data_IF_756087034192
#
_entry.id   IF_756087034192
#
_cell.length_a   1.000
_cell.length_b   1.000
_cell.length_c   1.000
_cell.angle_alpha   90.00
_cell.angle_beta   90.00
_cell.angle_gamma   90.00
#
_symmetry.space_group_name_H-M   'P 1'
#
loop_
_entity.id
_entity.type
_entity.pdbx_description
1 polymer ?
#
# COMPACT_ATOMS: atom_id res chain seq x y z
N UNK A 1 13.11 -0.55 -2.02
CA UNK A 1 14.00 -0.73 -3.41
C UNK A 1 13.02 -2.01 -4.26
N UNK A 2 12.56 -1.91 -5.25
CA UNK A 2 11.81 -3.40 -5.87
C UNK A 2 12.77 -4.33 -6.78
N UNK A 3 14.31 -3.99 -6.62
CA UNK A 3 15.05 -5.16 -7.43
C UNK A 3 14.68 -5.50 -8.68
N UNK A 4 14.52 -5.48 -9.54
CA UNK A 4 14.45 -5.65 -10.65
C UNK A 4 13.37 -6.98 -10.75
N UNK A 5 12.17 -7.11 -10.11
CA UNK A 5 11.12 -7.32 -9.64
C UNK A 5 9.92 -6.42 -10.07
N UNK A 6 9.33 -7.55 -11.37
CA UNK A 6 7.58 -7.11 -11.96
C UNK A 6 7.57 -6.10 -12.43
N UNK A 7 8.58 -5.22 -13.52
CA UNK A 7 8.43 -3.55 -13.46
C UNK A 7 7.40 -2.69 -13.46
N UNK A 8 6.67 -4.20 -14.95
CA UNK A 8 5.73 -3.46 -15.52
C UNK A 8 4.43 -3.61 -14.81
N UNK A 9 4.28 -4.88 -14.06
CA UNK A 9 2.93 -5.42 -13.64
C UNK A 9 2.70 -4.50 -12.23
N UNK A 10 3.80 -4.28 -11.89
CA UNK A 10 3.81 -2.79 -10.63
C UNK A 10 3.65 -1.68 -10.91
N UNK A 11 3.68 -1.14 -12.00
CA UNK A 11 3.72 0.06 -12.53
C UNK A 11 2.46 1.06 -11.93
N UNK A 12 1.41 0.73 -11.40
CA UNK A 12 0.38 1.32 -10.41
C UNK A 12 0.31 0.34 -9.65
N UNK A 13 0.78 -0.54 -8.46
CA UNK A 13 0.58 -1.24 -7.53
C UNK A 13 1.13 -0.41 -6.37
N UNK A 14 0.33 0.04 -5.27
CA UNK A 14 1.14 0.06 -3.82
C UNK A 14 2.40 -0.41 -3.37
N UNK A 15 3.33 -0.28 -2.94
CA UNK A 15 4.61 -0.70 -2.39
C UNK A 15 4.54 -0.60 -0.91
N UNK A 16 4.06 -1.46 -0.35
CA UNK A 16 4.59 -1.97 1.20
C UNK A 16 6.11 -2.36 1.53
N UNK A 17 6.66 -1.51 2.26
CA UNK A 17 8.55 -1.77 2.63
C UNK A 17 8.07 -1.83 4.28
N UNK A 18 8.64 -2.55 4.68
CA UNK A 18 8.82 -3.32 6.59
C UNK A 18 10.17 -3.52 6.70
N UNK A 19 10.38 -2.89 7.98
CA UNK A 19 11.42 -3.54 8.45
C UNK A 19 11.57 -4.96 9.37
N UNK A 20 10.53 -5.66 9.35
CA UNK A 20 10.61 -6.98 9.50
C UNK A 20 11.14 -7.66 8.73
N UNK A 21 11.67 -8.71 8.93
CA UNK A 21 12.49 -9.45 7.93
C UNK A 21 11.64 -11.18 7.66
N UNK A 22 12.13 -11.33 6.52
CA UNK A 22 11.45 -12.28 5.79
C UNK A 22 11.03 -13.69 6.57
N UNK A 23 11.75 -13.69 7.39
CA UNK A 23 11.58 -15.35 8.57
C UNK A 23 10.59 -14.88 9.89
N UNK A 24 10.61 -13.49 10.04
CA UNK A 24 9.76 -13.19 10.83
C UNK A 24 8.16 -12.45 10.53
N UNK A 25 7.89 -12.61 9.02
CA UNK A 25 6.82 -12.25 8.32
C UNK A 25 6.10 -12.98 8.56
N UNK A 26 4.87 -12.90 9.86
CA UNK A 26 3.79 -14.03 10.33
C UNK A 26 2.20 -13.11 9.65
N UNK A 27 1.36 -13.76 9.95
CA UNK A 27 0.13 -13.04 9.38
C UNK A 27 -0.57 -11.91 10.49
N UNK A 28 0.15 -11.52 11.50
CA UNK A 28 -0.43 -10.15 11.97
C UNK A 28 0.76 -9.27 10.83
N UNK A 29 1.86 -9.43 10.83
CA UNK A 29 2.17 -8.08 9.79
C UNK A 29 1.55 -8.52 8.34
N UNK A 30 0.92 -9.38 8.22
CA UNK A 30 0.32 -9.68 6.28
C UNK A 30 -1.15 -8.39 6.82
N UNK A 31 -1.41 -8.70 8.17
CA UNK A 31 -2.72 -7.71 8.16
C UNK A 31 -2.64 -6.42 8.58
N UNK A 32 -1.25 -5.60 9.00
CA UNK A 32 -0.72 -4.40 9.31
C UNK A 32 -0.41 -4.06 7.39
N UNK A 33 -0.04 -4.66 6.63
CA UNK A 33 0.50 -4.53 5.24
C UNK A 33 -0.54 -3.62 4.72
N UNK A 34 -2.24 -5.18 5.01
CA UNK A 34 -3.22 -4.41 4.71
C UNK A 34 -3.77 -3.38 5.32
N UNK A 35 -3.95 -3.32 6.78
CA UNK A 35 -4.53 -1.60 6.63
C UNK A 35 -3.87 -0.95 6.21
N UNK A 36 -2.43 -0.64 6.40
CA UNK A 36 -1.46 0.05 5.61
C UNK A 36 -2.06 0.63 3.99
N UNK A 37 -2.25 -0.35 3.47
CA UNK A 37 -2.83 -0.33 2.29
C UNK A 37 -4.22 0.10 1.95
N UNK A 38 -5.10 0.05 2.95
CA UNK A 38 -6.62 0.71 2.90
C UNK A 38 -6.64 2.31 3.17
N UNK A 39 -5.26 2.05 3.93
CA UNK A 39 -5.56 3.63 4.53
C UNK A 39 -4.87 4.60 3.63
N UNK A 40 -4.53 3.88 2.07
CA UNK A 40 -3.69 4.60 1.71
C UNK A 40 -4.91 5.08 0.06
N UNK A 41 -4.97 6.58 -0.08
CA UNK A 41 -6.28 6.85 -0.75
C UNK A 41 -5.66 7.18 -2.22
N UNK A 42 -6.03 5.97 -3.03
CA UNK A 42 -5.83 6.87 -4.72
C UNK A 42 -6.45 7.53 -5.23
N UNK A 43 -5.83 9.04 -5.23
CA UNK A 43 -6.03 10.16 -5.65
C UNK A 43 -7.33 10.47 -6.71
N UNK A 44 -6.89 9.81 -7.82
CA UNK A 44 -7.62 9.69 -9.43
C UNK A 44 -7.87 11.08 -9.77
N UNK A 45 -7.19 12.20 -9.19
CA UNK A 45 -7.38 13.24 -9.91
C UNK A 45 -8.18 14.06 -8.92
N UNK A 46 -8.82 13.66 -7.80
CA UNK A 46 -9.09 14.46 -6.78
C UNK A 46 -8.36 15.07 -5.74
N UNK A 47 -8.79 15.88 -5.06
CA UNK A 47 -8.27 16.69 -3.65
C UNK A 47 -8.45 15.84 -2.27
N UNK A 48 -7.33 16.14 -1.52
CA UNK A 48 -7.84 15.20 -0.52
C UNK A 48 -9.07 15.22 0.52
N UNK A 49 -9.27 16.57 0.56
CA UNK A 49 -10.95 17.40 1.02
C UNK A 49 -12.29 16.30 0.19
N UNK A 50 -12.08 16.29 -1.35
CA UNK A 50 -13.30 15.74 -2.21
C UNK A 50 -13.15 14.05 -1.64
N UNK A 51 -12.11 13.06 -1.01
CA UNK A 51 -11.52 12.10 -0.95
C UNK A 51 -12.62 11.27 0.35
N UNK A 52 -12.10 12.46 1.06
CA UNK A 52 -12.35 12.51 2.38
C UNK A 52 -14.03 12.88 2.61
N UNK A 53 -14.75 13.68 2.04
CA UNK A 53 -16.33 13.91 1.83
C UNK A 53 -17.30 12.74 1.54
N UNK A 54 -16.37 12.09 0.51
CA UNK A 54 -17.48 10.95 -0.16
C UNK A 54 -17.41 9.38 0.90
N UNK A 55 -16.56 9.65 1.61
CA UNK A 55 -16.41 8.22 2.80
C UNK A 55 -17.25 8.93 4.09
N UNK A 56 -18.07 9.77 4.15
CA UNK A 56 -18.93 10.40 4.79
C UNK A 56 -20.84 9.82 4.15
#
# INVERSE_FOLDING_TARGET
>A
RISNFLLWQLAYAELYFTDVYWPDFDDAALHEAFADYQRRQRRFGRTSEQVEASQQ
#
